data_IF_953119639492
#
_entry.id   IF_953119639492
#
_cell.length_a   1.000
_cell.length_b   1.000
_cell.length_c   1.000
_cell.angle_alpha   90.00
_cell.angle_beta   90.00
_cell.angle_gamma   90.00
#
_symmetry.space_group_name_H-M   'P 1'
#
loop_
_entity.id
_entity.type
_entity.pdbx_description
1 polymer ?
#
# COMPACT_ATOMS: atom_id res chain seq x y z
N UNK A 1 -29.88 41.06 35.25
CA UNK A 1 -28.45 40.55 34.54
C UNK A 1 -28.32 39.28 33.93
N UNK A 2 -28.33 39.44 32.38
CA UNK A 2 -28.84 38.58 31.48
C UNK A 2 -27.29 37.44 31.63
N UNK A 3 -26.98 35.99 32.02
CA UNK A 3 -26.12 35.09 31.95
C UNK A 3 -26.02 34.55 30.77
N UNK A 4 -24.42 35.02 29.76
CA UNK A 4 -24.43 34.53 28.56
C UNK A 4 -23.60 33.10 28.63
N UNK A 5 -24.70 31.93 28.14
CA UNK A 5 -23.62 30.69 27.95
C UNK A 5 -23.36 31.03 26.86
N UNK A 6 -21.91 31.11 27.04
CA UNK A 6 -20.92 30.76 26.13
C UNK A 6 -21.33 29.40 25.74
N UNK A 7 -22.01 29.05 24.28
CA UNK A 7 -22.22 27.57 23.96
C UNK A 7 -20.55 27.27 23.02
N UNK A 8 -19.84 26.88 23.58
CA UNK A 8 -18.54 26.26 22.82
C UNK A 8 -18.97 24.86 22.13
N UNK A 9 -19.01 25.24 20.83
CA UNK A 9 -19.26 24.07 19.89
C UNK A 9 -18.11 23.86 19.56
N UNK A 10 -17.91 22.82 20.43
CA UNK A 10 -16.26 22.22 20.23
C UNK A 10 -16.52 21.18 18.45
N UNK A 11 -16.54 21.53 16.99
CA UNK A 11 -16.78 20.83 16.06
C UNK A 11 -15.23 19.92 16.37
N UNK A 12 -15.49 18.64 17.23
CA UNK A 12 -15.22 17.37 17.39
C UNK A 12 -15.18 17.38 15.64
N UNK A 13 -14.05 17.54 15.12
CA UNK A 13 -13.26 17.26 13.70
C UNK A 13 -13.28 15.93 14.39
N UNK A 14 -13.80 14.74 13.83
CA UNK A 14 -13.33 13.39 13.54
C UNK A 14 -12.75 13.58 12.53
N UNK A 15 -11.46 13.36 12.38
CA UNK A 15 -10.42 12.66 11.58
C UNK A 15 -10.44 11.38 11.38
N UNK A 16 -11.59 11.08 10.52
CA UNK A 16 -11.56 9.65 10.02
C UNK A 16 -10.83 9.81 8.74
N UNK A 17 -9.10 9.08 9.31
CA UNK A 17 -8.46 8.60 8.70
C UNK A 17 -8.99 7.43 8.30
N UNK A 18 -9.55 7.26 6.89
CA UNK A 18 -9.55 5.79 6.46
C UNK A 18 -8.18 5.34 5.62
N UNK A 19 -7.24 5.05 7.16
CA UNK A 19 -6.36 4.09 7.45
C UNK A 19 -7.09 3.01 6.88
N UNK A 20 -6.02 2.83 5.07
CA UNK A 20 -6.24 0.92 4.90
C UNK A 20 -5.62 -0.03 5.50
N UNK A 21 -6.35 -0.52 6.14
CA UNK A 21 -5.53 -1.49 7.16
C UNK A 21 -4.15 -2.24 5.98
N UNK A 22 -4.59 -2.17 4.72
CA UNK A 22 -4.15 -2.92 3.70
C UNK A 22 -2.24 -1.98 3.83
N UNK A 23 -2.17 -1.24 4.00
CA UNK A 23 -0.60 -0.42 3.88
C UNK A 23 0.02 -0.62 4.76
N UNK A 24 0.15 -1.62 5.88
CA UNK A 24 0.98 -2.04 7.21
C UNK A 24 0.48 -3.81 7.27
N UNK A 25 1.66 -4.27 6.64
CA UNK A 25 1.58 -5.73 7.43
C UNK A 25 2.31 -6.14 8.75
N UNK A 26 2.48 -6.91 9.55
CA UNK A 26 3.43 -7.71 10.41
C UNK A 26 4.02 -8.83 9.68
N UNK A 27 5.29 -9.14 9.49
CA UNK A 27 5.82 -9.90 9.15
C UNK A 27 6.79 -10.13 10.13
N UNK A 28 7.01 -11.33 11.34
CA UNK A 28 8.21 -11.78 12.33
C UNK A 28 7.89 -11.15 13.23
N UNK A 29 7.25 -10.47 13.47
CA UNK A 29 6.68 -9.37 14.17
C UNK A 29 7.58 -7.86 13.92
N UNK A 30 7.79 -7.41 12.82
CA UNK A 30 8.73 -6.16 12.28
C UNK A 30 6.95 -5.86 11.18
N UNK A 31 6.80 -4.38 11.25
CA UNK A 31 6.06 -3.92 10.49
C UNK A 31 6.59 -3.16 9.17
N UNK A 32 5.74 -3.73 8.17
CA UNK A 32 6.40 -3.48 6.71
C UNK A 32 4.98 -3.02 6.22
N UNK A 33 5.54 -1.34 5.60
CA UNK A 33 4.49 -0.82 5.50
C UNK A 33 4.65 -0.18 3.69
N UNK A 34 3.61 0.44 2.95
CA UNK A 34 4.05 1.16 1.91
C UNK A 34 5.07 2.31 1.68
N UNK A 35 5.97 2.21 0.94
CA UNK A 35 7.64 3.03 0.74
C UNK A 35 8.60 2.63 0.94
N UNK A 36 8.42 1.90 1.16
CA UNK A 36 9.39 0.47 1.97
C UNK A 36 10.01 -0.10 0.06
N UNK A 37 11.14 -0.27 0.78
CA UNK A 37 11.72 -0.70 -0.55
C UNK A 37 12.47 -2.11 -0.27
N UNK A 38 12.19 -3.04 -1.79
CA UNK A 38 12.73 -4.57 -1.61
C UNK A 38 13.53 -5.36 -0.62
N UNK A 39 14.70 -4.77 -0.41
CA UNK A 39 15.66 -4.98 0.15
C UNK A 39 15.46 -5.01 2.14
N UNK A 40 14.21 -3.93 2.29
CA UNK A 40 14.22 -3.76 3.32
C UNK A 40 12.77 -4.84 3.77
N UNK A 41 11.78 -5.02 3.02
CA UNK A 41 11.02 -5.99 3.24
C UNK A 41 11.73 -7.58 3.59
N UNK A 42 12.98 -7.72 2.23
CA UNK A 42 13.49 -9.25 2.55
C UNK A 42 14.35 -9.15 4.09
N UNK A 43 14.66 -8.16 4.68
CA UNK A 43 15.16 -8.16 5.82
C UNK A 43 14.00 -8.01 6.86
N UNK A 44 12.67 -7.63 6.44
CA UNK A 44 11.77 -8.20 8.08
C UNK A 44 11.01 -9.26 7.77
N UNK A 45 10.63 -9.44 6.01
CA UNK A 45 10.04 -10.75 5.93
C UNK A 45 10.46 -12.55 5.63
N UNK A 46 11.33 -12.18 5.01
CA UNK A 46 12.61 -12.98 4.36
C UNK A 46 11.98 -13.13 2.55
N UNK A 47 12.39 -14.24 2.06
CA UNK A 47 12.06 -14.41 0.90
C UNK A 47 10.64 -14.77 1.17
N UNK A 48 10.14 -14.32 -0.28
CA UNK A 48 8.00 -14.09 -0.76
C UNK A 48 8.41 -15.88 -1.22
N UNK A 49 7.25 -16.31 -0.74
CA UNK A 49 6.37 -17.96 -1.11
C UNK A 49 7.19 -17.85 -2.86
N UNK A 50 6.23 -16.62 -3.14
CA UNK A 50 6.26 -16.40 -4.95
C UNK A 50 6.40 -15.01 -5.50
N UNK A 51 7.44 -14.90 -6.59
CA UNK A 51 7.58 -13.61 -6.80
C UNK A 51 7.13 -13.49 -8.41
N UNK A 52 6.52 -12.50 -9.02
CA UNK A 52 6.07 -12.37 -10.39
C UNK A 52 6.64 -11.21 -10.59
N UNK A 53 7.36 -10.74 -11.81
CA UNK A 53 7.89 -9.80 -12.24
C UNK A 53 6.99 -9.44 -13.54
N UNK A 54 6.42 -8.20 -14.05
CA UNK A 54 5.55 -7.58 -14.79
C UNK A 54 5.91 -6.51 -15.59
N UNK A 55 6.02 -6.21 -16.47
CA UNK A 55 6.84 -4.88 -17.18
C UNK A 55 5.45 -4.05 -17.83
N UNK A 56 5.28 -3.17 -17.22
CA UNK A 56 3.56 -2.31 -17.46
C UNK A 56 4.46 -0.93 -17.76
N UNK A 57 3.42 -0.85 -19.67
CA UNK A 57 4.05 0.07 -20.08
C UNK A 57 3.70 1.56 -19.69
N UNK A 58 4.21 2.54 -19.99
CA UNK A 58 4.09 3.75 -19.13
C UNK A 58 3.39 4.92 -20.21
N UNK A 59 1.98 4.56 -20.22
CA UNK A 59 1.32 5.59 -20.94
C UNK A 59 1.13 7.04 -20.72
N UNK A 60 1.62 8.18 -21.39
CA UNK A 60 1.29 9.38 -21.35
C UNK A 60 0.29 9.93 -22.85
N UNK A 61 -0.51 11.07 -22.12
CA UNK A 61 -1.21 11.67 -22.62
C UNK A 61 -0.45 13.15 -23.44
N UNK A 62 -0.48 13.41 -24.69
CA UNK A 62 -0.07 14.27 -25.24
C UNK A 62 -0.50 15.81 -25.26
N UNK A 63 -0.30 16.69 -25.19
CA UNK A 63 -1.01 18.05 -25.65
C UNK A 63 -2.16 18.05 -26.99
N UNK A 64 -1.92 17.34 -28.16
CA UNK A 64 -2.64 17.24 -29.36
C UNK A 64 -3.39 16.22 -29.12
N UNK A 65 -4.04 15.76 -27.73
CA UNK A 65 -4.93 14.65 -27.56
C UNK A 65 -4.47 13.51 -27.85
N UNK A 66 -3.22 12.62 -28.53
CA UNK A 66 -2.80 11.82 -28.55
C UNK A 66 -2.09 11.03 -27.60
N UNK A 67 -1.75 9.61 -27.36
CA UNK A 67 -1.58 8.90 -26.67
C UNK A 67 -0.26 8.04 -27.16
N UNK A 68 0.81 7.79 -26.07
CA UNK A 68 2.00 6.95 -26.77
C UNK A 68 2.36 6.55 -25.23
N UNK A 69 3.45 5.23 -25.29
CA UNK A 69 4.17 4.77 -24.35
C UNK A 69 5.49 5.32 -24.75
N UNK A 70 5.83 5.76 -23.83
CA UNK A 70 7.46 6.55 -23.04
C UNK A 70 8.49 5.46 -22.53
N UNK A 71 7.91 4.52 -21.89
CA UNK A 71 8.96 3.56 -21.17
C UNK A 71 7.89 2.32 -20.90
N UNK A 72 8.46 1.72 -20.03
CA UNK A 72 8.04 0.79 -19.19
C UNK A 72 8.55 0.73 -17.56
N UNK A 73 7.70 0.41 -16.40
CA UNK A 73 7.78 0.35 -15.59
C UNK A 73 7.91 -1.08 -14.74
N UNK A 74 8.24 -1.53 -14.15
CA UNK A 74 8.74 -3.01 -13.09
C UNK A 74 7.97 -3.14 -12.78
N UNK A 75 7.01 -4.07 -12.46
CA UNK A 75 5.93 -4.22 -11.28
C UNK A 75 6.38 -5.30 -11.23
N UNK A 76 6.57 -5.50 -9.36
CA UNK A 76 7.09 -7.38 -8.89
C UNK A 76 5.62 -7.53 -8.05
N UNK A 77 5.11 -8.48 -8.01
CA UNK A 77 4.03 -9.08 -7.17
C UNK A 77 4.85 -10.08 -5.94
N UNK A 78 4.49 -10.04 -4.91
CA UNK A 78 5.60 -11.30 -3.71
C UNK A 78 4.05 -11.43 -3.26
N UNK A 79 4.07 -12.51 -3.10
CA UNK A 79 3.62 -13.43 -2.38
C UNK A 79 4.05 -14.17 -0.85
N UNK A 80 3.29 -13.71 0.06
CA UNK A 80 3.95 -13.90 1.72
C UNK A 80 2.59 -14.82 2.32
N UNK A 81 3.47 -16.37 2.72
CA UNK A 81 2.40 -17.14 3.43
C UNK A 81 2.63 -16.39 4.59
N UNK A 82 2.01 -15.58 5.68
CA UNK A 82 1.70 -15.35 7.01
C UNK A 82 2.23 -16.49 7.86
N UNK A 83 2.12 -17.87 7.86
CA UNK A 83 1.36 -18.67 8.64
C UNK A 83 0.22 -19.26 8.64
N UNK A 84 0.05 -20.49 9.42
CA UNK A 84 -1.62 -20.99 9.61
C UNK A 84 -2.58 -19.50 10.48
N UNK A 85 -3.57 -20.04 10.00
CA UNK A 85 -4.90 -18.57 10.25
C UNK A 85 -4.64 -17.48 10.30
N UNK A 86 -3.75 -17.41 9.17
CA UNK A 86 -3.72 -15.65 8.76
C UNK A 86 -3.62 -15.58 6.76
N UNK A 87 -4.20 -14.84 6.29
CA UNK A 87 -4.04 -14.96 5.27
C UNK A 87 -2.98 -14.30 4.63
N UNK A 88 -2.61 -15.20 3.34
CA UNK A 88 -1.29 -15.00 2.59
C UNK A 88 -1.54 -13.29 2.14
N UNK A 89 -0.19 -12.60 1.91
CA UNK A 89 -0.07 -11.25 1.62
C UNK A 89 0.07 -11.14 0.05
N UNK A 90 -0.60 -10.20 -0.37
CA UNK A 90 0.58 -9.58 -2.00
C UNK A 90 0.65 -8.59 -2.09
N UNK A 91 2.21 -8.21 -2.12
CA UNK A 91 2.99 -7.02 -2.22
C UNK A 91 3.40 -6.69 -3.16
N UNK A 92 2.92 -5.62 -3.63
CA UNK A 92 2.96 -4.77 -5.14
C UNK A 92 4.10 -4.06 -4.97
N UNK A 93 5.00 -3.92 -5.84
CA UNK A 93 6.15 -3.21 -5.68
C UNK A 93 6.28 -2.63 -7.41
N UNK A 94 6.52 -1.51 -7.28
CA UNK A 94 6.76 -0.90 -8.42
C UNK A 94 7.99 -0.01 -8.36
N UNK A 95 8.94 -0.49 -9.50
CA UNK A 95 10.44 0.58 -9.53
C UNK A 95 11.08 0.09 -8.05
N UNK A 96 11.09 -0.99 -7.47
CA UNK A 96 11.39 -1.32 -6.48
C UNK A 96 11.03 -1.13 -4.46
N UNK A 97 9.78 0.14 -4.85
CA UNK A 97 9.39 0.14 -3.80
C UNK A 97 7.81 -0.43 -3.69
N UNK A 98 7.51 -0.78 -2.62
CA UNK A 98 6.56 -1.03 -2.47
C UNK A 98 5.03 -0.41 -2.04
N UNK A 99 4.55 -0.54 -3.15
CA UNK A 99 3.10 0.50 -3.46
C UNK A 99 2.26 0.18 -2.47
N UNK A 100 1.67 -1.07 -2.45
CA UNK A 100 0.37 -1.57 -2.38
C UNK A 100 0.58 -2.99 -1.38
N UNK A 101 -0.15 -3.47 -0.54
CA UNK A 101 -0.12 -4.31 0.41
C UNK A 101 -1.92 -5.08 0.41
N UNK A 102 -2.22 -6.09 -0.10
CA UNK A 102 -3.49 -6.66 -0.25
C UNK A 102 -3.56 -7.78 0.75
N UNK A 103 -4.33 -8.37 1.04
CA UNK A 103 -4.92 -9.93 2.09
C UNK A 103 -5.72 -10.24 0.90
N UNK A 104 -4.78 -11.86 0.35
CA UNK A 104 -5.51 -12.27 -0.30
C UNK A 104 -6.73 -13.25 0.62
N UNK A 105 -7.85 -12.62 0.84
CA UNK A 105 -9.11 -12.79 1.53
C UNK A 105 -9.83 -14.28 0.79
N UNK A 106 -9.83 -13.59 -0.77
CA UNK A 106 -10.60 -14.52 -1.57
C UNK A 106 -10.74 -16.00 -1.27
N UNK A 107 -11.37 -17.05 -1.67
CA UNK A 107 -11.31 -18.07 -1.96
C UNK A 107 -11.19 -18.55 -3.62
#
# INVERSE_FOLDING_TARGET
>A
MAIRSTLIVIALLSWSQAGRADDVIRCRGSLVSAGMIAPQVVAKCGEPKTKEIESVPIRVRRANGSSGVIGAAQVERWTYDRGAGQFPALLTFEEGKLKSIELLTGR
#
